data_IF_119461908468
#
_entry.id   IF_119461908468
#
_cell.length_a   1.000
_cell.length_b   1.000
_cell.length_c   1.000
_cell.angle_alpha   90.00
_cell.angle_beta   90.00
_cell.angle_gamma   90.00
#
_symmetry.space_group_name_H-M   'P 1'
#
loop_
_entity.id
_entity.type
_entity.pdbx_description
1 polymer ?
#
# COMPACT_ATOMS: atom_id res chain seq x y z
N UNK A 1 -0.88 -24.81 -2.42
CA UNK A 1 -1.24 -24.68 -1.15
C UNK A 1 -0.59 -26.06 -0.49
N UNK A 2 0.25 -25.19 0.29
CA UNK A 2 1.28 -26.39 1.00
C UNK A 2 0.70 -25.92 2.89
N UNK A 3 0.55 -27.20 3.28
CA UNK A 3 0.38 -27.68 4.59
C UNK A 3 1.79 -27.53 5.55
N UNK A 4 2.40 -26.44 5.19
CA UNK A 4 3.35 -25.75 5.94
C UNK A 4 3.25 -24.80 6.80
N UNK A 5 2.07 -24.29 7.26
CA UNK A 5 1.22 -22.79 8.06
C UNK A 5 1.33 -23.34 9.61
N UNK A 6 2.28 -23.67 10.24
CA UNK A 6 2.55 -23.42 11.36
C UNK A 6 1.25 -22.48 12.08
N UNK A 7 0.63 -22.79 13.78
CA UNK A 7 -0.30 -21.73 14.01
C UNK A 7 0.87 -19.96 13.91
N UNK A 8 0.55 -19.46 12.81
CA UNK A 8 1.04 -18.03 12.88
C UNK A 8 -0.07 -17.04 13.35
N UNK A 9 -1.14 -17.37 13.00
CA UNK A 9 -2.59 -16.77 14.11
C UNK A 9 -2.18 -16.90 15.33
N UNK A 10 -2.22 -18.03 15.85
CA UNK A 10 -1.77 -17.93 17.19
C UNK A 10 -0.76 -18.13 17.97
N UNK A 11 0.45 -17.56 17.31
CA UNK A 11 1.64 -16.65 17.41
C UNK A 11 1.53 -15.02 17.60
N UNK A 12 1.00 -14.97 16.66
CA UNK A 12 0.40 -13.26 16.61
C UNK A 12 -0.47 -12.80 17.75
N UNK A 13 -1.60 -13.75 17.39
CA UNK A 13 -2.49 -13.57 18.77
C UNK A 13 -1.69 -13.71 20.27
N UNK A 14 -0.68 -14.76 20.50
CA UNK A 14 -0.13 -14.56 21.86
C UNK A 14 0.93 -13.33 21.41
N UNK A 15 1.66 -12.71 20.80
CA UNK A 15 2.11 -11.84 20.68
C UNK A 15 1.61 -10.36 20.97
N UNK A 16 0.01 -10.18 20.50
CA UNK A 16 -0.89 -9.65 20.81
C UNK A 16 -0.81 -9.27 22.31
N UNK A 17 -1.37 -10.61 23.42
CA UNK A 17 -1.33 -10.55 24.56
C UNK A 17 -0.42 -10.01 25.13
N UNK A 18 1.11 -10.37 24.77
CA UNK A 18 1.99 -10.31 25.89
C UNK A 18 2.27 -8.55 25.48
N UNK A 19 2.19 -7.50 23.95
CA UNK A 19 2.24 -6.38 23.95
C UNK A 19 1.41 -5.49 24.33
N UNK A 20 0.25 -5.94 24.83
CA UNK A 20 -0.78 -5.39 25.77
C UNK A 20 -0.49 -5.87 27.38
N UNK A 21 0.29 -6.47 27.62
CA UNK A 21 0.67 -6.88 28.76
C UNK A 21 1.70 -6.23 29.30
N UNK A 22 2.45 -5.79 28.20
CA UNK A 22 3.85 -5.19 28.60
C UNK A 22 3.68 -3.46 28.06
N UNK A 23 2.18 -2.87 28.25
CA UNK A 23 2.04 -1.92 27.68
C UNK A 23 2.38 -1.24 26.70
N UNK A 24 2.49 -1.74 25.25
CA UNK A 24 2.84 -1.41 24.04
C UNK A 24 1.75 -0.53 23.53
N UNK A 25 0.41 -0.94 23.63
CA UNK A 25 -0.74 -0.57 23.53
C UNK A 25 -1.11 0.73 23.80
N UNK A 26 -0.55 1.06 25.09
CA UNK A 26 -0.82 2.79 25.52
C UNK A 26 0.45 3.69 24.96
N UNK A 27 -0.03 4.54 24.19
CA UNK A 27 0.71 6.09 24.40
C UNK A 27 2.11 6.27 25.42
N UNK A 28 3.43 5.85 25.63
CA UNK A 28 4.26 6.76 25.88
C UNK A 28 3.98 7.71 26.58
N UNK A 29 3.55 8.84 25.78
CA UNK A 29 3.08 9.89 26.55
C UNK A 29 3.12 10.10 27.53
N UNK A 30 1.58 9.22 27.97
CA UNK A 30 0.67 8.94 29.03
C UNK A 30 1.72 8.11 29.88
N UNK A 31 2.59 7.45 29.33
CA UNK A 31 3.74 6.37 30.52
C UNK A 31 4.77 7.62 31.40
N UNK A 32 5.42 7.11 32.15
CA UNK A 32 6.57 7.99 32.80
C UNK A 32 7.77 7.36 32.31
N UNK A 33 8.14 7.14 30.83
CA UNK A 33 8.98 6.27 30.30
C UNK A 33 10.17 7.39 29.59
N UNK A 34 11.29 6.55 29.48
CA UNK A 34 12.70 7.10 28.88
C UNK A 34 12.16 7.31 27.29
N UNK A 35 12.60 7.92 26.59
CA UNK A 35 12.95 8.39 25.14
C UNK A 35 12.72 7.06 24.21
N UNK A 36 14.08 6.42 24.67
CA UNK A 36 14.26 5.02 24.20
C UNK A 36 13.23 4.12 24.08
N UNK A 37 12.61 3.62 25.70
CA UNK A 37 12.12 2.78 25.73
C UNK A 37 9.94 3.41 25.13
N UNK A 38 10.08 4.66 25.17
CA UNK A 38 8.80 5.25 24.46
C UNK A 38 9.34 4.62 22.81
N UNK A 39 10.13 5.11 21.92
CA UNK A 39 10.29 4.49 20.92
C UNK A 39 10.25 3.30 20.85
N UNK A 40 10.78 2.19 21.59
CA UNK A 40 10.78 1.18 21.02
C UNK A 40 9.20 0.46 21.62
N UNK A 41 8.36 0.86 23.09
CA UNK A 41 7.30 0.43 22.17
C UNK A 41 6.22 1.04 20.87
N UNK A 42 6.31 2.36 20.92
CA UNK A 42 5.21 2.87 19.33
C UNK A 42 5.70 1.99 18.15
N UNK A 43 7.10 1.34 17.81
CA UNK A 43 7.94 0.95 17.26
C UNK A 43 7.54 -0.57 16.97
N UNK A 44 7.43 -1.28 18.61
CA UNK A 44 6.80 -2.83 18.68
C UNK A 44 5.20 -2.32 17.84
N UNK A 45 4.13 -1.78 19.16
CA UNK A 45 3.19 -1.57 18.31
C UNK A 45 3.01 -1.01 17.34
N UNK A 46 3.27 -0.34 16.40
CA UNK A 46 3.29 -0.53 14.82
C UNK A 46 3.55 -1.62 14.22
N UNK A 47 4.77 -2.24 14.15
CA UNK A 47 5.02 -3.67 13.68
C UNK A 47 3.74 -4.55 13.83
N UNK A 48 3.35 -5.11 14.86
CA UNK A 48 2.65 -5.76 15.49
C UNK A 48 1.13 -5.36 14.55
N UNK A 49 0.75 -3.97 14.37
CA UNK A 49 -0.57 -3.77 13.83
C UNK A 49 0.00 -4.24 12.79
N UNK A 50 0.95 -3.79 11.80
CA UNK A 50 1.06 -3.80 10.42
C UNK A 50 0.63 -5.25 9.91
N UNK A 51 1.35 -6.47 10.85
CA UNK A 51 1.48 -7.99 11.06
C UNK A 51 -0.54 -8.42 11.19
N UNK A 52 -0.96 -7.67 11.86
CA UNK A 52 -2.30 -7.98 11.63
C UNK A 52 -2.75 -7.22 10.28
N UNK A 53 -2.90 -6.36 9.93
CA UNK A 53 -2.86 -6.13 8.79
C UNK A 53 -3.02 -7.00 8.01
N UNK A 54 -1.30 -7.25 7.41
CA UNK A 54 -1.28 -7.99 6.54
C UNK A 54 -1.70 -9.17 6.25
N UNK A 55 -1.99 -9.70 7.95
CA UNK A 55 -2.92 -11.44 8.20
C UNK A 55 -4.30 -11.44 7.48
N UNK A 56 -4.62 -9.70 7.81
CA UNK A 56 -6.33 -9.77 7.39
C UNK A 56 -6.62 -9.77 5.66
N UNK A 57 -5.30 -9.17 5.11
CA UNK A 57 -5.21 -8.73 3.62
C UNK A 57 -5.14 -10.51 2.94
N UNK A 58 -3.99 -11.28 3.37
CA UNK A 58 -3.86 -12.87 3.31
C UNK A 58 -5.33 -13.48 3.53
N UNK A 59 -5.88 -13.33 4.35
CA UNK A 59 -7.41 -14.04 4.66
C UNK A 59 -8.65 -13.66 4.15
N UNK A 60 -7.94 -12.89 2.98
CA UNK A 60 -8.74 -12.16 1.76
C UNK A 60 -9.91 -11.13 2.61
N UNK A 61 -9.67 -10.62 4.06
CA UNK A 61 -10.44 -9.58 4.57
C UNK A 61 -9.61 -8.12 3.61
N UNK A 62 -10.62 -7.94 2.73
CA UNK A 62 -10.39 -6.26 1.38
C UNK A 62 -10.63 -5.04 2.21
N UNK A 63 -11.45 -4.96 3.28
CA UNK A 63 -11.35 -3.82 4.19
C UNK A 63 -10.34 -3.77 5.09
N UNK A 64 -9.21 -3.46 4.87
CA UNK A 64 -7.92 -3.05 5.82
C UNK A 64 -9.13 -2.13 7.12
N UNK A 65 -9.15 -2.24 8.63
CA UNK A 65 -9.68 -1.55 9.26
C UNK A 65 -8.88 -0.02 8.97
N UNK A 66 -9.86 1.21 9.34
CA UNK A 66 -9.44 2.18 9.90
C UNK A 66 -7.95 1.83 11.15
N UNK A 67 -6.97 2.46 10.94
CA UNK A 67 -5.60 2.37 11.85
C UNK A 67 -6.22 3.75 12.89
N UNK A 68 -7.64 3.23 13.97
CA UNK A 68 -7.76 4.23 15.14
C UNK A 68 -6.38 3.91 15.84
N UNK A 69 -5.39 4.53 16.05
CA UNK A 69 -4.25 4.53 16.98
C UNK A 69 -4.57 5.14 18.13
N UNK A 70 -4.89 4.30 19.31
CA UNK A 70 -4.16 5.34 20.58
C UNK A 70 -3.15 5.27 21.19
N UNK A 71 -2.20 4.98 20.17
CA UNK A 71 -0.66 5.34 20.12
C UNK A 71 -0.08 6.01 19.02
N UNK A 72 0.49 6.67 19.12
CA UNK A 72 1.33 7.72 18.10
C UNK A 72 2.42 6.85 17.46
N UNK A 73 2.12 7.10 15.95
CA UNK A 73 3.14 6.09 14.93
C UNK A 73 4.86 6.46 15.65
N UNK A 74 6.04 5.38 14.69
CA UNK A 74 7.03 5.84 15.74
C UNK A 74 7.37 7.25 15.07
N UNK A 75 8.82 7.49 15.61
CA UNK A 75 9.35 8.67 15.27
C UNK A 75 9.83 7.95 14.08
N UNK A 76 10.10 9.45 12.92
CA UNK A 76 11.03 9.05 11.67
C UNK A 76 12.67 9.21 11.67
N UNK A 77 13.42 8.36 12.37
CA UNK A 77 14.56 8.77 13.12
C UNK A 77 15.36 7.38 13.15
N UNK A 78 16.51 7.18 12.47
CA UNK A 78 17.64 5.72 13.43
C UNK A 78 17.73 5.45 14.53
N UNK A 79 17.82 4.45 14.69
CA UNK A 79 18.26 4.19 15.94
C UNK A 79 19.41 4.61 16.28
N UNK A 80 20.20 4.77 16.18
CA UNK A 80 21.95 5.58 16.37
C UNK A 80 21.23 7.02 16.77
N UNK A 81 20.58 7.49 15.96
CA UNK A 81 19.69 8.85 16.39
C UNK A 81 18.85 9.07 17.54
N UNK A 82 18.46 8.16 18.20
CA UNK A 82 17.58 8.23 19.41
C UNK A 82 18.67 8.26 20.93
N UNK A 83 18.85 9.65 20.81
CA UNK A 83 20.12 10.22 21.74
C UNK A 83 18.81 10.67 22.96
N UNK A 84 19.31 10.41 24.30
CA UNK A 84 18.54 10.73 25.70
C UNK A 84 18.35 12.04 25.99
N UNK A 85 18.16 13.02 25.09
CA UNK A 85 18.62 14.73 25.26
C UNK A 85 16.99 14.88 25.17
N UNK A 86 16.35 14.91 26.77
CA UNK A 86 14.89 15.28 26.95
C UNK A 86 14.10 15.43 25.92
N UNK A 87 12.72 15.03 26.38
CA UNK A 87 11.64 14.65 25.32
C UNK A 87 11.11 15.84 24.87
N UNK A 88 11.73 17.33 24.14
CA UNK A 88 11.16 18.13 23.84
C UNK A 88 11.62 18.53 22.18
N UNK A 89 12.50 17.32 21.83
CA UNK A 89 13.20 17.69 20.41
C UNK A 89 13.55 16.16 19.52
N UNK A 90 12.50 15.64 19.45
CA UNK A 90 12.70 14.52 18.47
C UNK A 90 12.91 15.16 16.66
N UNK A 91 14.18 15.34 16.33
CA UNK A 91 14.17 15.95 15.11
C UNK A 91 12.64 15.80 14.15
N UNK A 92 12.33 17.03 13.80
CA UNK A 92 11.34 16.81 12.86
C UNK A 92 11.69 16.33 11.52
N UNK A 93 11.17 15.16 10.94
CA UNK A 93 11.64 14.57 9.61
C UNK A 93 12.49 15.54 8.89
N UNK A 94 13.29 15.06 8.81
CA UNK A 94 14.94 15.22 7.66
C UNK A 94 14.60 15.27 6.47
N UNK A 95 13.67 14.49 6.12
CA UNK A 95 13.06 13.91 4.72
C UNK A 95 14.19 13.36 4.04
N UNK A 96 15.11 12.67 4.85
CA UNK A 96 16.20 11.58 4.66
C UNK A 96 15.27 10.10 4.78
N UNK A 97 15.77 9.57 4.25
CA UNK A 97 15.39 7.83 4.52
C UNK A 97 15.70 6.90 5.46
N UNK A 98 14.94 6.79 6.57
CA UNK A 98 15.14 6.40 7.40
C UNK A 98 14.80 4.37 8.13
N UNK A 99 15.24 3.93 8.84
CA UNK A 99 14.70 2.49 8.73
C UNK A 99 13.24 2.75 9.19
N UNK A 100 12.42 3.99 9.83
CA UNK A 100 11.28 3.74 10.00
C UNK A 100 10.62 4.54 8.73
N UNK A 101 11.11 5.24 7.50
CA UNK A 101 10.23 5.29 6.66
C UNK A 101 9.61 4.72 6.28
N UNK A 102 9.86 3.43 5.66
CA UNK A 102 8.77 2.08 4.91
C UNK A 102 7.85 1.89 6.40
N UNK A 103 7.67 1.68 7.32
CA UNK A 103 6.72 1.56 8.19
C UNK A 103 5.76 2.66 8.17
N UNK A 104 6.04 4.14 8.21
CA UNK A 104 5.60 5.18 7.99
C UNK A 104 4.79 5.53 6.96
N UNK A 105 5.52 5.27 5.58
CA UNK A 105 4.52 5.04 4.37
C UNK A 105 3.57 3.86 3.94
N UNK A 106 3.91 2.82 4.81
CA UNK A 106 3.02 1.41 4.62
C UNK A 106 1.88 1.89 5.17
N UNK A 107 1.62 2.96 6.88
CA UNK A 107 0.66 3.24 7.63
C UNK A 107 0.02 4.09 6.61
N UNK A 108 0.35 5.33 6.46
CA UNK A 108 -0.50 6.04 5.08
C UNK A 108 -1.56 5.69 4.17
N UNK A 109 -0.13 4.64 3.76
CA UNK A 109 -0.56 3.65 2.67
C UNK A 109 -2.28 2.99 3.03
N UNK A 110 -2.07 2.60 3.74
CA UNK A 110 -3.30 1.59 4.30
C UNK A 110 -4.20 2.82 4.85
N UNK A 111 -3.93 3.73 5.41
CA UNK A 111 -5.13 4.59 5.65
C UNK A 111 -5.90 5.13 4.27
N UNK A 112 -5.04 4.81 3.36
CA UNK A 112 -5.93 5.06 1.97
C UNK A 112 -7.00 4.24 1.46
N UNK A 113 -5.76 2.89 1.68
CA UNK A 113 -6.43 1.60 1.39
C UNK A 113 -7.95 1.81 2.02
N UNK A 114 -8.06 2.09 3.23
CA UNK A 114 -9.47 1.65 3.98
C UNK A 114 -10.44 2.59 3.38
N UNK A 115 -10.09 3.76 2.92
CA UNK A 115 -10.98 4.97 2.10
C UNK A 115 -11.25 4.31 0.72
N UNK A 116 -9.80 4.38 0.10
CA UNK A 116 -10.39 3.44 -1.44
C UNK A 116 -11.96 2.40 -1.38
N UNK A 117 -11.13 1.28 -0.21
CA UNK A 117 -11.96 -0.11 -0.08
C UNK A 117 -13.24 0.69 0.46
N UNK A 118 -13.66 1.39 1.23
CA UNK A 118 -15.01 1.71 1.64
C UNK A 118 -16.05 2.66 0.32
N UNK A 119 -15.02 3.35 -0.44
CA UNK A 119 -15.31 4.20 -1.53
C UNK A 119 -15.92 3.02 -2.05
N UNK A 120 -15.21 1.97 -2.82
CA UNK A 120 -15.46 0.70 -3.77
C UNK A 120 -16.50 -0.36 -3.35
N UNK A 121 -17.33 -0.21 -2.04
CA UNK A 121 -17.86 -1.28 -1.46
C UNK A 121 -19.40 -0.01 -1.74
N UNK A 122 -18.92 1.30 -1.92
CA UNK A 122 -20.61 1.71 -1.72
C UNK A 122 -20.81 1.74 -3.27
N UNK A 123 -22.50 2.17 -3.35
CA UNK A 123 -23.34 1.62 -4.28
C UNK A 123 -24.06 3.29 -4.20
N UNK A 124 -24.02 3.88 -5.63
CA UNK A 124 -24.01 3.53 -6.98
C UNK A 124 -22.59 3.54 -7.22
N UNK A 125 -22.12 3.41 -8.12
CA UNK A 125 -20.90 4.00 -8.93
C UNK A 125 -20.05 4.99 -8.97
N UNK A 126 -18.94 5.03 -7.98
CA UNK A 126 -18.24 6.44 -7.25
C UNK A 126 -18.00 7.87 -8.38
N UNK A 127 -18.57 9.00 -7.61
CA UNK A 127 -18.57 10.26 -7.98
C UNK A 127 -17.03 10.64 -8.73
N UNK A 128 -16.98 11.42 -10.15
CA UNK A 128 -15.54 11.84 -10.21
C UNK A 128 -14.74 12.18 -9.10
N UNK A 129 -15.00 13.13 -8.31
CA UNK A 129 -14.11 14.45 -7.70
C UNK A 129 -13.75 13.12 -6.34
N UNK A 130 -14.80 12.50 -5.92
CA UNK A 130 -14.09 11.61 -4.59
C UNK A 130 -12.94 10.27 -5.42
N UNK A 131 -13.20 9.99 -6.40
CA UNK A 131 -12.36 9.03 -7.45
C UNK A 131 -10.27 9.83 -7.25
N UNK A 132 -10.86 11.12 -7.50
CA UNK A 132 -9.78 12.42 -8.43
C UNK A 132 -8.63 12.54 -6.99
N UNK A 133 -9.81 12.37 -5.63
CA UNK A 133 -9.13 13.12 -4.46
C UNK A 133 -8.61 12.09 -3.86
N UNK A 134 -8.61 11.26 -3.94
CA UNK A 134 -7.86 9.55 -3.91
C UNK A 134 -6.79 9.32 -4.66
N UNK A 135 -7.04 9.59 -5.94
CA UNK A 135 -5.98 9.05 -6.94
C UNK A 135 -4.73 10.74 -6.58
N UNK A 136 -5.22 11.67 -6.21
CA UNK A 136 -4.50 12.70 -5.91
C UNK A 136 -2.91 12.45 -4.90
N UNK A 137 -4.02 11.72 -3.81
CA UNK A 137 -3.53 11.90 -2.50
C UNK A 137 -2.39 10.68 -2.46
N UNK A 138 -2.60 9.84 -3.39
CA UNK A 138 -1.62 8.36 -4.19
C UNK A 138 -0.66 9.14 -4.83
N UNK A 139 -1.08 9.54 -5.62
CA UNK A 139 0.28 10.69 -6.13
C UNK A 139 0.86 10.99 -5.04
N UNK A 140 0.85 12.41 -4.35
CA UNK A 140 1.45 12.62 -3.32
C UNK A 140 2.22 11.72 -2.82
N UNK A 141 1.69 10.55 -2.18
CA UNK A 141 2.68 9.69 -1.78
C UNK A 141 3.41 9.14 -2.37
N UNK A 142 2.89 8.86 -3.63
CA UNK A 142 4.23 8.17 -4.49
C UNK A 142 5.41 9.05 -4.88
N UNK A 143 4.91 9.93 -5.40
CA UNK A 143 6.08 11.33 -5.14
C UNK A 143 6.95 11.59 -3.94
N UNK A 144 6.28 11.70 -2.92
CA UNK A 144 6.74 11.55 -1.59
C UNK A 144 7.84 10.26 -0.84
N UNK A 145 7.46 9.27 -1.64
CA UNK A 145 8.26 7.99 -1.48
C UNK A 145 9.13 7.93 -2.24
N UNK A 146 9.26 8.77 -3.83
CA UNK A 146 10.40 8.30 -4.79
C UNK A 146 11.49 9.68 -4.36
N UNK A 147 11.15 10.67 -3.91
CA UNK A 147 12.00 11.51 -3.33
C UNK A 147 12.88 10.91 -2.81
N UNK A 148 12.37 10.27 -1.62
CA UNK A 148 13.86 9.49 -0.84
C UNK A 148 14.71 9.06 -1.25
N UNK A 149 14.64 8.43 -2.65
CA UNK A 149 15.04 7.79 -3.24
C UNK A 149 15.93 8.64 -4.43
N UNK A 150 16.25 9.54 -4.40
CA UNK A 150 16.32 10.10 -5.52
C UNK A 150 18.09 10.63 -4.81
N UNK A 151 18.47 10.82 -4.14
CA UNK A 151 19.55 11.17 -3.96
C UNK A 151 20.74 10.09 -3.12
N UNK A 152 19.78 9.03 -2.84
CA UNK A 152 20.15 7.75 -2.44
C UNK A 152 21.18 6.84 -2.92
N UNK A 153 23.07 7.35 -2.45
CA UNK A 153 23.74 6.17 -2.75
C UNK A 153 24.24 5.34 -2.02
N UNK A 154 24.46 3.95 -2.05
CA UNK A 154 24.99 2.29 -1.92
C UNK A 154 24.01 2.54 -0.45
N UNK A 155 22.81 2.59 -1.19
CA UNK A 155 22.44 2.00 0.41
C UNK A 155 22.01 0.48 0.37
N UNK A 156 21.32 -0.03 1.95
CA UNK A 156 21.63 -1.48 2.31
C UNK A 156 19.97 -2.09 1.45
N UNK A 157 20.25 -3.42 0.92
CA UNK A 157 19.42 -3.60 0.08
C UNK A 157 17.82 -4.01 0.96
N UNK A 158 17.70 -3.54 2.27
CA UNK A 158 16.16 -4.02 2.39
C UNK A 158 15.58 -2.81 2.35
N UNK A 159 16.31 -1.43 1.94
CA UNK A 159 15.92 0.19 1.43
C UNK A 159 15.23 -0.37 0.51
N UNK A 160 16.20 -1.03 -0.76
CA UNK A 160 16.09 -1.43 -2.28
C UNK A 160 14.15 -2.19 -2.27
N UNK A 161 14.43 -3.13 -1.23
CA UNK A 161 13.54 -4.31 -1.39
C UNK A 161 11.66 -3.30 -0.69
N UNK A 162 12.00 -2.32 0.22
CA UNK A 162 10.86 -1.67 0.86
C UNK A 162 10.94 -0.48 -0.31
N UNK A 163 11.30 -0.42 -0.85
CA UNK A 163 10.95 0.47 -2.42
C UNK A 163 10.15 0.08 -3.07
N UNK A 164 10.58 -1.28 -3.98
CA UNK A 164 9.41 -1.97 -4.65
C UNK A 164 7.93 -2.56 -4.23
N UNK A 165 8.52 -2.93 -2.58
CA UNK A 165 6.97 -3.15 -1.92
C UNK A 165 5.93 -2.26 -1.57
N UNK A 166 6.71 -0.90 -1.37
CA UNK A 166 5.35 -0.03 -1.12
C UNK A 166 5.42 0.62 -2.77
N UNK A 167 6.23 0.63 -3.50
CA UNK A 167 5.72 1.08 -4.91
C UNK A 167 5.04 0.22 -6.17
N UNK A 168 5.21 -1.01 -5.51
CA UNK A 168 3.87 -1.97 -6.13
C UNK A 168 2.57 -1.79 -5.02
N UNK A 169 2.83 -1.49 -4.26
CA UNK A 169 1.04 -1.42 -3.08
C UNK A 169 0.82 -0.11 -3.69
N UNK A 170 1.59 0.50 -3.72
CA UNK A 170 0.76 2.08 -4.08
C UNK A 170 0.05 2.01 -5.54
N UNK A 171 0.84 1.24 -6.31
CA UNK A 171 0.54 1.28 -8.15
C UNK A 171 -0.83 -0.20 -7.59
N UNK A 172 -0.62 -1.08 -6.89
CA UNK A 172 -2.02 -1.96 -6.05
C UNK A 172 -3.49 -1.13 -5.79
N UNK A 173 -2.72 -0.09 -5.17
CA UNK A 173 -4.32 1.35 -4.55
C UNK A 173 -4.65 1.61 -5.69
N UNK A 174 -4.06 1.67 -7.27
CA UNK A 174 -4.13 2.37 -8.04
C UNK A 174 -5.69 1.72 -8.69
N UNK A 175 -4.96 0.40 -8.78
CA UNK A 175 -6.07 -0.76 -9.37
C UNK A 175 -7.32 -1.01 -8.66
N UNK A 176 -7.30 -0.62 -7.81
CA UNK A 176 -8.48 -0.81 -7.02
C UNK A 176 -9.47 0.14 -6.83
N UNK A 177 -8.94 1.26 -7.36
CA UNK A 177 -9.47 2.91 -6.98
C UNK A 177 -10.68 2.69 -8.39
N UNK A 178 -9.48 2.85 -9.59
CA UNK A 178 -9.85 2.28 -11.13
C UNK A 178 -10.40 1.29 -11.28
N UNK A 179 -10.53 0.23 -11.27
CA UNK A 179 -10.88 -1.20 -11.55
C UNK A 179 -12.54 -1.04 -11.76
N UNK A 180 -13.38 -0.55 -10.60
CA UNK A 180 -14.95 -0.09 -11.23
C UNK A 180 -15.04 0.32 -12.24
N UNK A 181 -14.49 1.36 -13.12
CA UNK A 181 -14.58 2.18 -14.24
C UNK A 181 -14.39 0.90 -15.39
N UNK A 182 -13.28 0.00 -15.31
CA UNK A 182 -13.04 -0.69 -16.74
C UNK A 182 -14.34 -1.21 -17.03
N UNK A 183 -15.14 -1.92 -16.29
CA UNK A 183 -16.55 -2.68 -16.12
C UNK A 183 -17.38 -1.81 -16.57
N UNK A 184 -17.60 -0.44 -16.72
CA UNK A 184 -18.59 0.71 -16.63
C UNK A 184 -18.89 0.31 -18.45
N UNK A 185 -20.25 0.02 -18.84
CA UNK A 185 -20.66 0.24 -20.27
C UNK A 185 -20.39 1.78 -20.50
N UNK A 186 -19.97 2.38 -21.90
CA UNK A 186 -20.09 3.35 -22.01
C UNK A 186 -21.76 4.28 -22.18
N UNK A 187 -22.79 3.30 -22.26
CA UNK A 187 -24.02 3.36 -22.54
C UNK A 187 -24.39 5.14 -21.94
N UNK A 188 -23.34 5.75 -20.75
CA UNK A 188 -24.16 7.07 -20.30
C UNK A 188 -23.86 7.96 -21.32
N UNK A 189 -24.50 8.67 -21.74
CA UNK A 189 -24.33 9.98 -22.55
C UNK A 189 -23.66 10.83 -21.96
N UNK A 190 -23.15 11.18 -20.63
CA UNK A 190 -22.82 11.99 -20.33
C UNK A 190 -21.09 12.47 -20.59
N UNK A 191 -20.58 13.35 -21.74
CA UNK A 191 -19.52 13.57 -21.44
C UNK A 191 -17.82 13.34 -19.95
N UNK A 192 -18.72 13.58 -19.51
CA UNK A 192 -17.76 13.36 -18.03
C UNK A 192 -17.60 12.24 -17.65
N UNK A 193 -18.53 10.91 -17.36
CA UNK A 193 -18.48 9.88 -17.70
C UNK A 193 -17.68 8.89 -18.08
N UNK A 194 -17.90 9.37 -19.73
CA UNK A 194 -16.65 9.00 -20.76
C UNK A 194 -15.39 9.43 -20.48
N UNK A 195 -15.11 10.32 -19.83
CA UNK A 195 -13.83 10.95 -19.63
C UNK A 195 -12.76 10.65 -18.69
N UNK A 196 -13.91 10.03 -17.38
CA UNK A 196 -13.78 9.19 -15.81
C UNK A 196 -13.36 8.46 -16.35
N UNK A 197 -14.24 7.69 -17.30
CA UNK A 197 -13.58 5.74 -17.95
C UNK A 197 -12.15 5.68 -18.64
N UNK A 198 -12.16 6.91 -18.93
CA UNK A 198 -10.80 6.49 -20.05
C UNK A 198 -9.67 7.27 -19.19
N UNK A 199 -9.36 8.28 -18.15
CA UNK A 199 -8.58 8.47 -17.60
C UNK A 199 -8.70 7.47 -16.33
N UNK A 200 -9.36 6.81 -15.98
CA UNK A 200 -9.18 5.41 -15.36
C UNK A 200 -8.75 4.32 -15.73
N UNK A 201 -9.24 4.39 -16.98
CA UNK A 201 -8.34 3.06 -17.89
C UNK A 201 -7.22 3.15 -18.31
N UNK A 202 -6.79 4.26 -18.67
CA UNK A 202 -5.33 4.96 -18.54
C UNK A 202 -4.59 4.82 -17.02
N UNK A 203 -4.61 5.34 -16.46
CA UNK A 203 -4.28 4.81 -14.93
C UNK A 203 -4.20 3.50 -14.59
N UNK A 204 -4.95 2.47 -14.75
CA UNK A 204 -5.46 0.91 -14.15
C UNK A 204 -4.02 0.53 -15.32
N UNK A 205 -3.76 0.76 -16.86
CA UNK A 205 -2.88 0.41 -17.58
C UNK A 205 -1.48 0.89 -17.11
N UNK A 206 -0.99 2.06 -17.06
CA UNK A 206 0.09 2.28 -16.43
C UNK A 206 0.36 1.83 -15.30
N UNK A 207 -0.72 1.98 -14.23
CA UNK A 207 -0.27 0.95 -12.87
C UNK A 207 0.07 -0.56 -12.64
N UNK A 208 -0.64 -1.14 -13.90
CA UNK A 208 -0.40 -2.23 -14.05
C UNK A 208 1.09 -2.80 -14.55
N UNK A 209 1.32 -2.08 -15.56
CA UNK A 209 2.53 -2.32 -16.33
C UNK A 209 3.44 -2.49 -15.42
N UNK A 210 3.93 -1.22 -14.31
CA UNK A 210 4.52 -0.65 -13.45
C UNK A 210 4.57 -1.87 -12.20
N UNK A 211 3.47 -2.38 -11.58
CA UNK A 211 3.63 -3.40 -11.27
C UNK A 211 4.51 -4.73 -11.44
N UNK A 212 3.84 -5.07 -12.68
CA UNK A 212 4.85 -6.26 -13.63
C UNK A 212 6.20 -5.83 -13.63
N UNK A 213 7.02 -4.53 -13.91
CA UNK A 213 8.08 -4.46 -14.64
C UNK A 213 8.72 -4.55 -13.10
N UNK A 214 7.91 -3.75 -12.16
CA UNK A 214 8.66 -3.82 -10.60
C UNK A 214 8.84 -5.16 -9.98
N UNK A 215 8.37 -6.31 -10.88
CA UNK A 215 7.96 -7.71 -9.92
C UNK A 215 8.84 -8.41 -10.40
N UNK A 216 9.38 -7.98 -11.96
CA UNK A 216 10.42 -8.96 -12.93
C UNK A 216 11.69 -8.09 -12.56
N UNK A 217 11.78 -6.51 -11.98
CA UNK A 217 13.49 -5.82 -11.58
C UNK A 217 13.66 -6.76 -10.34
N UNK A 218 12.59 -6.79 -9.71
CA UNK A 218 12.88 -7.50 -7.86
C UNK A 218 12.95 -9.29 -8.03
N UNK A 219 12.71 -9.56 -8.78
CA UNK A 219 12.96 -11.58 -8.91
C UNK A 219 14.09 -11.50 -9.52
N UNK A 220 14.73 -10.59 -10.72
CA UNK A 220 16.11 -10.62 -11.20
C UNK A 220 17.17 -10.34 -10.37
N UNK A 221 17.04 -9.59 -9.30
CA UNK A 221 18.08 -9.22 -8.64
C UNK A 221 18.77 -9.82 -7.25
N UNK A 222 19.19 -10.83 -7.27
CA UNK A 222 19.99 -11.43 -6.37
C UNK A 222 20.09 -11.14 -4.81
N UNK A 223 20.30 -10.06 -4.83
CA UNK A 223 20.49 -9.23 -3.67
C UNK A 223 19.29 -8.97 -2.28
N UNK A 224 18.15 -9.48 -3.24
CA UNK A 224 16.77 -9.32 -2.71
C UNK A 224 16.27 -10.69 -2.67
N UNK A 225 17.06 -11.86 -2.81
CA UNK A 225 16.80 -13.03 -2.24
C UNK A 225 15.99 -13.11 -1.12
N UNK A 226 16.40 -12.35 -0.04
CA UNK A 226 15.84 -12.69 1.56
C UNK A 226 14.74 -12.30 1.69
N UNK A 227 13.92 -11.26 0.55
CA UNK A 227 12.75 -11.39 0.45
C UNK A 227 11.76 -11.30 -0.84
N UNK A 228 12.42 -13.10 -0.84
CA UNK A 228 11.64 -14.02 -1.62
C UNK A 228 9.80 -14.48 -1.14
N UNK A 229 9.69 -14.21 -0.08
CA UNK A 229 8.52 -14.14 1.09
C UNK A 229 7.13 -13.33 0.16
N UNK A 230 8.17 -11.57 -0.03
CA UNK A 230 6.84 -11.00 -0.92
C UNK A 230 7.04 -11.24 -2.46
N UNK A 231 7.76 -12.34 -3.36
CA UNK A 231 7.42 -12.15 -4.22
C UNK A 231 6.44 -13.13 -4.64
N UNK A 232 6.58 -13.79 -3.70
CA UNK A 232 6.10 -15.66 -3.59
C UNK A 232 4.97 -15.63 -2.60
N UNK A 233 4.45 -14.33 -2.44
CA UNK A 233 3.51 -14.01 -1.09
C UNK A 233 2.87 -12.65 -2.11
N UNK A 234 2.75 -12.09 -1.23
CA UNK A 234 2.09 -10.72 -1.68
C UNK A 234 2.13 -10.06 -3.06
N UNK A 235 3.48 -9.76 -3.26
CA UNK A 235 3.53 -9.59 -4.77
C UNK A 235 3.43 -9.97 -5.91
N UNK A 236 3.06 -11.55 -6.01
CA UNK A 236 2.29 -12.25 -6.92
C UNK A 236 0.94 -12.34 -6.97
N UNK A 237 0.14 -11.76 -5.93
CA UNK A 237 -1.23 -11.68 -5.95
C UNK A 237 -1.37 -10.03 -6.38
N UNK A 238 -0.49 -9.19 -6.59
CA UNK A 238 -0.50 -8.08 -6.69
C UNK A 238 -0.11 -8.08 -8.50
N UNK A 239 0.95 -8.77 -9.04
CA UNK A 239 0.78 -9.20 -10.30
C UNK A 239 -0.24 -9.80 -11.04
N UNK A 240 -1.09 -11.15 -10.26
CA UNK A 240 -1.79 -11.56 -10.81
C UNK A 240 -3.19 -10.61 -11.23
N UNK A 241 -3.44 -9.99 -10.15
CA UNK A 241 -4.27 -8.14 -10.11
C UNK A 241 -4.04 -7.66 -11.64
N UNK A 242 -2.52 -6.64 -11.71
CA UNK A 242 -2.22 -6.44 -12.38
C UNK A 242 -2.39 -7.17 -14.10
N UNK A 243 -2.22 -8.86 -14.35
CA UNK A 243 -2.50 -8.88 -15.72
C UNK A 243 -4.04 -9.13 -15.85
N UNK A 244 -5.04 -9.51 -14.92
CA UNK A 244 -5.98 -9.40 -14.83
C UNK A 244 -6.84 -8.45 -15.99
N UNK A 245 -6.41 -7.26 -14.79
CA UNK A 245 -6.64 -6.02 -15.45
C UNK A 245 -6.26 -5.42 -16.71
N UNK A 246 -5.20 -6.03 -17.17
CA UNK A 246 -4.47 -5.52 -18.76
C UNK A 246 -4.91 -6.43 -19.45
N UNK A 247 -5.72 -7.83 -19.28
CA UNK A 247 -6.84 -8.42 -20.29
C UNK A 247 -8.19 -7.79 -20.24
N UNK A 248 -8.92 -7.75 -19.22
CA UNK A 248 -10.09 -6.97 -19.14
C UNK A 248 -10.31 -5.93 -20.11
N UNK A 249 -9.22 -5.06 -20.00
CA UNK A 249 -8.52 -4.02 -20.87
C UNK A 249 -8.86 -4.17 -22.72
N UNK A 250 -7.90 -5.21 -22.45
CA UNK A 250 -7.33 -5.88 -24.37
C UNK A 250 -8.92 -6.33 -24.46
N UNK A 251 -10.03 -6.87 -23.83
CA UNK A 251 -11.60 -7.09 -24.05
C UNK A 251 -12.17 -5.91 -24.56
N UNK A 252 -12.26 -4.72 -23.56
CA UNK A 252 -12.78 -3.92 -23.87
C UNK A 252 -12.69 -3.35 -25.35
N UNK A 253 -11.69 -3.05 -25.68
CA UNK A 253 -11.37 -2.81 -27.22
C UNK A 253 -11.56 -3.32 -28.33
N UNK A 254 -11.31 -4.96 -27.82
CA UNK A 254 -11.87 -5.40 -28.91
C UNK A 254 -13.58 -5.81 -29.19
N UNK A 255 -13.87 -5.74 -28.05
CA UNK A 255 -16.02 -5.71 -28.04
C UNK A 255 -15.74 -4.37 -28.47
N UNK A 256 -15.34 -3.09 -27.98
CA UNK A 256 -15.74 -1.69 -28.88
C UNK A 256 -15.48 -1.63 -30.01
N UNK A 257 -14.30 -1.89 -30.64
CA UNK A 257 -13.67 -2.19 -32.37
C UNK A 257 -14.93 -3.02 -32.97
N UNK A 258 -15.43 -4.34 -32.49
CA UNK A 258 -16.41 -5.12 -33.06
C UNK A 258 -17.89 -4.20 -33.72
N UNK A 259 -18.37 -3.27 -32.29
CA UNK A 259 -19.73 -2.77 -32.44
C UNK A 259 -19.05 -1.66 -33.21
N UNK A 260 -17.94 -0.77 -33.24
CA UNK A 260 -18.28 0.27 -34.47
C UNK A 260 -17.70 -0.08 -35.78
N UNK A 261 -17.28 -1.17 -35.85
CA UNK A 261 -17.21 -1.96 -37.23
C UNK A 261 -18.83 -2.23 -37.98
N UNK A 262 -19.69 -3.23 -37.21
CA UNK A 262 -20.98 -3.03 -37.20
C UNK A 262 -21.84 -2.28 -37.61
N UNK A 263 -21.00 -1.33 -36.62
CA UNK A 263 -22.59 0.62 -36.91
C UNK A 263 -21.87 1.33 -38.41
N UNK A 264 -21.22 0.70 -38.76
CA UNK A 264 -20.60 1.79 -40.31
C UNK A 264 -20.94 0.47 -41.55
N UNK A 265 -21.20 -0.31 -41.32
CA UNK A 265 -21.64 -1.41 -42.80
C UNK A 265 -23.92 -1.33 -42.94
N UNK A 266 -23.78 -0.24 -42.33
CA UNK A 266 -25.46 -0.10 -42.34
C UNK A 266 -26.00 1.41 -42.42
#
# INVERSE_FOLDING_TARGET
MSHSGGPTWSLLGTTLHIAIGIGCSVDPDHLNVGIIEAEERRRCWAALTMLYIIQNICFGNTMPFRIQADVALPADIDDEDLTDTRRGSVPSSSGQLTQMSYLLCKFRLYNLAFDICRLSSSKPLQSRQSTMKLDHKLGEELKRHMSLFDNATDMPFYHVAHFYIVNNYTHHLYLLLHRPFLGAVESDPSTERRTQIRESSQRCTKSAMKILSNFESFHHNPNLKPYNWYIYGFGSFQALLAITTLGEYGQGRHRSYCKSRNANDH
#
